data_IF_947494316954
#
_entry.id   IF_947494316954
#
_cell.length_a   1.000
_cell.length_b   1.000
_cell.length_c   1.000
_cell.angle_alpha   90.00
_cell.angle_beta   90.00
_cell.angle_gamma   90.00
#
_symmetry.space_group_name_H-M   'P 1'
#
loop_
_entity.id
_entity.type
_entity.pdbx_description
1 polymer ?
#
# COMPACT_ATOMS: atom_id res chain seq x y z
N UNK A 1 -3.32 -12.71 6.63
CA UNK A 1 -3.88 -11.85 6.36
C UNK A 1 -3.09 -10.45 5.85
N UNK A 2 -3.63 -9.58 5.38
CA UNK A 2 -3.03 -8.75 4.01
C UNK A 2 -1.55 -7.96 5.16
N UNK A 3 -2.03 -7.37 6.43
CA UNK A 3 -1.17 -6.89 6.58
C UNK A 3 0.34 -7.65 7.69
N UNK A 4 -0.34 -8.86 7.96
CA UNK A 4 0.88 -10.18 8.28
C UNK A 4 2.02 -10.20 6.96
N UNK A 5 1.07 -10.58 5.64
CA UNK A 5 1.88 -10.42 4.56
C UNK A 5 2.60 -9.20 3.60
N UNK A 6 2.39 -8.22 4.33
CA UNK A 6 3.37 -6.70 4.33
C UNK A 6 4.17 -7.00 5.08
N UNK A 7 4.04 -7.32 6.80
CA UNK A 7 4.99 -7.41 8.16
C UNK A 7 6.02 -8.28 7.30
N UNK A 8 5.37 -9.40 6.83
CA UNK A 8 6.46 -10.62 6.49
C UNK A 8 7.58 -10.12 5.15
N UNK A 9 7.30 -9.21 4.32
CA UNK A 9 7.69 -8.92 2.79
C UNK A 9 7.90 -7.22 2.87
N UNK A 10 8.97 -7.00 4.14
CA UNK A 10 8.88 -5.37 4.07
C UNK A 10 10.07 -5.00 2.61
N UNK A 11 9.52 -4.17 1.92
CA UNK A 11 10.53 -3.39 1.23
C UNK A 11 11.04 -2.03 1.33
N UNK A 12 12.39 -1.54 1.20
CA UNK A 12 12.82 -0.03 1.57
C UNK A 12 12.29 0.97 0.90
N UNK A 13 11.82 2.29 1.09
CA UNK A 13 11.80 3.63 0.16
C UNK A 13 12.38 3.42 -1.25
N UNK A 14 11.17 4.24 -1.80
CA UNK A 14 11.54 4.14 -3.31
C UNK A 14 12.04 2.46 -3.76
N UNK A 15 11.72 0.96 -3.43
CA UNK A 15 11.98 0.12 -3.90
C UNK A 15 10.86 -0.88 -3.46
N UNK A 16 9.53 -0.39 -3.31
CA UNK A 16 8.29 -0.70 -2.60
C UNK A 16 7.17 -1.26 -3.84
N UNK A 17 7.83 -2.31 -4.42
CA UNK A 17 7.42 -2.74 -5.77
C UNK A 17 6.16 -3.55 -5.57
N UNK A 18 6.65 -4.95 -4.99
CA UNK A 18 4.98 -5.90 -4.74
C UNK A 18 4.60 -5.35 -3.95
N UNK A 19 5.06 -4.48 -2.82
CA UNK A 19 3.88 -3.76 -1.92
C UNK A 19 3.46 -2.63 -2.59
N UNK A 20 3.56 -1.97 -3.39
CA UNK A 20 2.64 -1.18 -4.60
C UNK A 20 1.80 -2.00 -4.96
N UNK A 21 2.05 -3.07 -6.19
CA UNK A 21 1.42 -4.08 -6.75
C UNK A 21 0.29 -4.80 -5.36
N UNK A 22 0.50 -5.13 -4.90
CA UNK A 22 0.07 -6.14 -3.60
C UNK A 22 -1.70 -4.47 -3.23
N UNK A 23 -1.26 -3.22 -2.99
CA UNK A 23 -1.84 -1.95 -2.65
C UNK A 23 -2.47 -1.87 -4.09
N UNK A 24 -2.25 -2.19 -5.30
CA UNK A 24 -2.75 -1.68 -6.46
C UNK A 24 -4.19 -2.57 -6.51
N UNK A 25 -3.65 -3.70 -6.45
CA UNK A 25 -4.73 -5.28 -6.85
C UNK A 25 -5.83 -5.11 -5.44
N UNK A 26 -5.55 -4.70 -4.39
CA UNK A 26 -6.56 -4.50 -3.05
C UNK A 26 -7.41 -3.60 -3.98
N UNK A 27 -6.94 -2.37 -4.50
CA UNK A 27 -8.21 -1.22 -4.67
C UNK A 27 -8.76 -1.09 -5.60
N UNK A 28 -7.90 -2.35 -6.67
CA UNK A 28 -8.94 -2.76 -8.02
C UNK A 28 -9.97 -4.11 -7.47
N UNK A 29 -9.87 -4.94 -6.54
CA UNK A 29 -10.74 -5.65 -6.20
C UNK A 29 -11.92 -4.79 -5.20
N UNK A 30 -11.64 -3.64 -4.52
CA UNK A 30 -12.41 -2.72 -3.41
C UNK A 30 -13.52 -2.24 -5.10
N UNK A 31 -13.03 -2.11 -6.27
CA UNK A 31 -14.04 -1.40 -7.46
C UNK A 31 -13.42 -0.02 -7.31
N UNK A 32 -12.28 0.26 -6.96
CA UNK A 32 -11.99 1.84 -6.85
C UNK A 32 -11.14 1.94 -8.28
N UNK A 33 -11.14 3.31 -9.17
CA UNK A 33 -9.83 3.34 -9.91
C UNK A 33 -9.16 3.96 -9.31
N UNK A 34 -7.34 3.24 -10.56
CA UNK A 34 -6.39 2.85 -9.45
C UNK A 34 -5.38 3.11 -10.24
N UNK A 35 -4.32 4.19 -9.72
CA UNK A 35 -3.31 5.31 -10.35
C UNK A 35 -2.02 4.03 -10.16
N UNK A 36 -0.88 3.84 -10.73
CA UNK A 36 -0.22 3.46 -10.23
C UNK A 36 1.32 3.93 -10.95
N UNK A 37 2.46 4.21 -10.07
CA UNK A 37 4.19 4.26 -11.29
C UNK A 37 4.27 5.91 -10.80
N UNK A 38 3.56 5.93 -9.80
CA UNK A 38 3.44 7.49 -9.35
C UNK A 38 4.90 7.97 -8.61
N UNK A 39 5.64 8.23 -8.51
CA UNK A 39 7.40 8.39 -7.97
C UNK A 39 7.49 7.38 -7.99
N UNK A 40 8.00 6.33 -8.96
CA UNK A 40 8.41 5.14 -8.92
C UNK A 40 7.68 3.86 -8.51
N UNK A 41 7.00 3.86 -7.37
CA UNK A 41 5.83 3.04 -6.53
C UNK A 41 5.03 3.76 -5.78
N UNK A 42 4.45 5.04 -5.55
CA UNK A 42 3.09 5.63 -5.19
C UNK A 42 1.91 4.87 -5.76
N UNK A 43 0.99 4.87 -5.17
CA UNK A 43 -0.54 4.22 -5.97
C UNK A 43 -1.78 4.87 -4.92
N UNK A 44 -2.28 5.72 -5.77
CA UNK A 44 -3.58 6.67 -5.48
C UNK A 44 -4.87 5.34 -6.19
N UNK A 45 -6.29 5.42 -5.07
CA UNK A 45 -6.95 4.87 -5.64
C UNK A 45 -7.99 6.00 -5.13
N UNK A 46 -8.67 6.02 -6.63
CA UNK A 46 -10.08 6.86 -6.09
C UNK A 46 -11.30 5.98 -6.42
N UNK A 47 -12.66 6.78 -5.04
CA UNK A 47 -13.70 6.19 -4.95
C UNK A 47 -14.69 7.12 -5.53
N UNK A 48 -15.32 7.36 -6.15
CA UNK A 48 -16.68 8.29 -6.70
C UNK A 48 -17.61 7.86 -6.81
N UNK A 49 -18.06 8.94 -5.55
CA UNK A 49 -19.81 8.24 -5.58
C UNK A 49 -20.62 8.86 -6.51
N UNK A 50 -19.93 9.34 -7.44
CA UNK A 50 -20.80 9.92 -8.65
C UNK A 50 -21.76 11.63 -8.41
N UNK A 51 -21.81 11.38 -7.25
CA UNK A 51 -22.47 12.88 -6.63
C UNK A 51 -21.35 14.19 -6.76
N UNK A 52 -22.22 15.52 -6.93
CA UNK A 52 -21.29 16.82 -6.70
C UNK A 52 -20.74 16.71 -5.00
N UNK A 53 -19.80 17.24 -4.74
CA UNK A 53 -19.21 17.41 -3.51
C UNK A 53 -17.98 17.76 -3.22
N UNK A 54 -17.65 18.07 -1.93
CA UNK A 54 -16.11 18.31 -2.03
C UNK A 54 -15.06 16.76 -1.97
N UNK A 55 -13.72 16.68 -1.93
CA UNK A 55 -13.31 15.91 -2.40
C UNK A 55 -12.38 15.94 -1.28
N UNK A 56 -11.81 14.72 -0.79
CA UNK A 56 -11.14 14.29 0.51
C UNK A 56 -9.81 13.39 0.26
N UNK A 57 -8.98 13.35 0.95
CA UNK A 57 -8.00 12.65 1.02
C UNK A 57 -7.67 11.89 1.71
N UNK A 58 -6.89 10.77 2.15
CA UNK A 58 -6.53 10.20 2.90
C UNK A 58 -5.42 9.52 2.39
N UNK A 59 -3.94 9.13 3.53
CA UNK A 59 -2.63 8.85 3.11
C UNK A 59 -2.03 7.91 4.29
N UNK A 60 -1.59 6.72 3.72
CA UNK A 60 -1.18 6.18 4.61
C UNK A 60 0.54 6.07 3.79
N UNK A 61 1.54 5.44 4.04
CA UNK A 61 2.65 5.35 4.27
C UNK A 61 2.76 3.54 4.04
N UNK A 62 3.67 3.06 3.29
CA UNK A 62 4.01 1.73 2.99
C UNK A 62 5.71 1.13 3.02
N UNK A 63 6.66 1.69 3.39
CA UNK A 63 8.07 1.59 3.02
C UNK A 63 8.01 1.56 4.65
N UNK A 64 9.57 0.61 4.56
CA UNK A 64 9.82 -0.75 5.71
C UNK A 64 11.06 0.47 6.16
N UNK A 65 12.17 0.01 7.29
CA UNK A 65 13.32 0.41 7.51
C UNK A 65 14.28 -0.57 7.60
N UNK A 66 15.36 -0.24 7.18
CA UNK A 66 16.59 -1.54 7.23
C UNK A 66 17.06 -1.77 8.74
N UNK A 67 16.15 -2.26 9.29
CA UNK A 67 16.67 -3.14 10.69
C UNK A 67 16.09 -4.37 10.75
N UNK A 68 17.00 -5.36 11.63
CA UNK A 68 16.80 -6.71 11.71
C UNK A 68 15.34 -6.89 12.78
N UNK A 69 14.29 -7.35 12.50
CA UNK A 69 13.65 -7.67 13.43
C UNK A 69 13.93 -8.18 14.73
N UNK A 70 13.54 -7.97 15.77
CA UNK A 70 13.95 -8.98 17.20
C UNK A 70 12.49 -9.08 17.63
N UNK A 71 11.48 -9.24 17.08
CA UNK A 71 10.17 -10.11 17.88
C UNK A 71 9.51 -11.26 17.74
N UNK A 72 9.12 -11.98 18.45
CA UNK A 72 8.59 -13.58 18.43
C UNK A 72 7.62 -13.86 17.90
N UNK A 73 7.32 -13.08 16.46
CA UNK A 73 6.02 -13.13 16.08
C UNK A 73 6.13 -14.02 14.64
N UNK A 74 5.22 -14.90 14.62
CA UNK A 74 5.55 -15.49 13.20
C UNK A 74 5.37 -14.77 12.03
N UNK A 75 5.24 -13.89 11.89
CA UNK A 75 5.43 -12.53 10.71
C UNK A 75 6.20 -11.71 10.71
N UNK A 76 7.12 -12.13 11.57
CA UNK A 76 8.17 -11.09 11.57
C UNK A 76 9.00 -11.07 10.10
N UNK A 77 9.20 -9.83 9.75
CA UNK A 77 10.49 -9.55 8.81
C UNK A 77 11.58 -9.95 8.80
#
# INVERSE_FOLDING_TARGET
MLREHIHQNPELGNREFKTADLVARHLLNLGMEVRTGIAHTGVVGILNSGKQGPVVAVRADMDALPVTEDTPFSFKS
#
